data_IF_035904317526
#
_entry.id   IF_035904317526
#
_cell.length_a   1.000
_cell.length_b   1.000
_cell.length_c   1.000
_cell.angle_alpha   90.00
_cell.angle_beta   90.00
_cell.angle_gamma   90.00
#
_symmetry.space_group_name_H-M   'P 1'
#
loop_
_entity.id
_entity.type
_entity.pdbx_description
1 polymer ?
#
# COMPACT_ATOMS: atom_id res chain seq x y z
N UNK A 1 -11.77 5.62 15.09
CA UNK A 1 -11.21 6.70 14.18
C UNK A 1 -10.16 7.34 13.90
N UNK A 2 -9.33 6.80 14.89
CA UNK A 2 -7.82 7.89 13.91
C UNK A 2 -7.27 7.53 13.37
N UNK A 3 -6.47 6.28 12.98
CA UNK A 3 -5.54 5.82 12.39
C UNK A 3 -5.56 5.70 10.75
N UNK A 4 -6.42 5.25 9.91
CA UNK A 4 -6.86 4.97 8.97
C UNK A 4 -6.38 6.65 8.37
N UNK A 5 -7.43 7.52 8.40
CA UNK A 5 -7.72 8.82 8.12
C UNK A 5 -6.37 9.34 7.94
N UNK A 6 -5.29 8.80 9.25
CA UNK A 6 -4.56 9.84 9.45
C UNK A 6 -3.12 9.07 8.82
N UNK A 7 -3.14 8.09 8.28
CA UNK A 7 -2.41 7.49 7.10
C UNK A 7 -2.59 7.61 5.87
N UNK A 8 -4.25 8.03 5.71
CA UNK A 8 -4.66 8.59 4.49
C UNK A 8 -3.51 10.07 4.34
N UNK A 9 -4.05 10.60 5.03
CA UNK A 9 -3.44 12.07 4.86
C UNK A 9 -2.04 12.38 5.25
N UNK A 10 -1.24 11.09 5.47
CA UNK A 10 -0.03 11.17 5.49
C UNK A 10 1.00 11.10 4.35
N UNK A 11 -0.04 10.16 3.39
CA UNK A 11 0.30 9.39 2.30
C UNK A 11 -0.32 10.15 1.57
N UNK A 12 -0.90 11.29 1.05
CA UNK A 12 -1.48 12.20 0.11
C UNK A 12 -0.14 12.74 -0.69
N UNK A 13 -0.44 12.37 -1.83
CA UNK A 13 1.17 12.43 -2.97
C UNK A 13 1.65 14.47 -3.23
N UNK A 14 2.05 14.59 -1.73
CA UNK A 14 2.75 15.52 -1.59
C UNK A 14 4.09 16.33 -0.89
N UNK A 15 5.00 15.04 -0.93
CA UNK A 15 6.29 14.53 -0.38
C UNK A 15 6.79 14.06 -1.79
N UNK A 16 7.92 14.21 -1.56
CA UNK A 16 9.36 13.29 -2.19
C UNK A 16 9.22 11.38 -1.81
N UNK A 17 8.89 11.64 -0.60
CA UNK A 17 9.57 10.29 0.02
C UNK A 17 8.70 10.04 1.08
N UNK A 18 8.29 8.94 1.19
CA UNK A 18 7.34 8.56 2.84
C UNK A 18 7.65 7.28 3.05
N UNK A 19 7.32 7.25 4.39
CA UNK A 19 7.72 5.79 5.51
C UNK A 19 7.03 4.47 4.66
N UNK A 20 7.77 3.38 4.55
CA UNK A 20 7.55 2.30 4.46
C UNK A 20 6.53 1.58 5.24
N UNK A 21 6.78 1.88 6.17
CA UNK A 21 5.83 1.54 7.75
C UNK A 21 4.60 1.83 7.70
N UNK A 22 4.83 3.29 7.39
CA UNK A 22 3.45 4.10 6.86
C UNK A 22 2.29 3.24 5.96
N UNK A 23 3.47 3.21 4.83
CA UNK A 23 2.38 2.76 3.59
C UNK A 23 2.07 1.18 3.78
N UNK A 24 3.01 0.44 4.79
CA UNK A 24 2.83 -1.31 5.01
C UNK A 24 1.50 -1.10 6.10
N UNK A 25 1.48 -0.72 7.37
CA UNK A 25 0.22 -0.31 7.50
C UNK A 25 -1.01 0.36 7.00
N UNK A 26 -1.00 1.09 6.19
CA UNK A 26 -1.96 1.49 5.60
C UNK A 26 -2.67 0.32 4.55
N UNK A 27 -1.62 -0.20 3.60
CA UNK A 27 -2.41 -0.84 3.06
C UNK A 27 -2.97 -2.48 3.89
N UNK A 28 -2.12 -3.10 4.92
CA UNK A 28 -2.64 -4.36 5.67
C UNK A 28 -3.73 -3.80 6.65
N UNK A 29 -3.57 -2.92 7.34
CA UNK A 29 -4.60 -2.43 8.36
C UNK A 29 -5.73 -1.64 7.78
N UNK A 30 -5.85 -0.93 6.87
CA UNK A 30 -6.70 0.06 6.42
C UNK A 30 -7.70 -0.64 4.87
N UNK A 31 -6.53 -1.17 3.94
CA UNK A 31 -6.98 -1.36 2.61
C UNK A 31 -7.45 -2.96 2.97
N UNK A 32 -7.15 -3.51 3.80
CA UNK A 32 -7.05 -4.90 3.83
C UNK A 32 -6.35 -5.77 2.65
N UNK A 33 -5.20 -5.28 2.66
CA UNK A 33 -4.52 -5.64 1.41
C UNK A 33 -3.66 -7.22 2.44
N UNK A 34 -3.53 -8.03 1.63
CA UNK A 34 -2.31 -9.15 2.26
C UNK A 34 -1.00 -8.59 1.87
N UNK A 35 -0.14 -8.73 2.72
CA UNK A 35 1.35 -8.62 2.64
C UNK A 35 2.28 -10.08 2.61
N UNK A 36 2.99 -10.11 1.54
CA UNK A 36 4.13 -11.24 1.74
C UNK A 36 5.57 -10.64 1.27
N UNK A 37 6.40 -10.67 2.54
CA UNK A 37 7.49 -10.15 2.56
C UNK A 37 7.88 -11.27 1.02
N UNK A 38 8.90 -9.76 0.16
CA UNK A 38 9.39 -9.98 -1.01
C UNK A 38 10.63 -10.62 -0.74
N UNK A 39 11.39 -10.66 -2.03
CA UNK A 39 13.30 -10.77 -1.44
C UNK A 39 14.07 -9.30 -2.13
N UNK A 40 14.58 -9.06 -1.07
CA UNK A 40 15.42 -7.68 -1.40
C UNK A 40 14.34 -6.10 -1.28
N UNK A 41 14.20 -5.38 -2.11
CA UNK A 41 13.89 -4.19 -1.75
C UNK A 41 12.30 -3.74 -2.40
N UNK A 42 12.04 -5.33 -2.99
CA UNK A 42 10.19 -4.69 -3.49
C UNK A 42 9.66 -5.56 -2.75
N UNK A 43 8.36 -5.13 -2.34
CA UNK A 43 7.25 -5.61 -1.28
C UNK A 43 5.77 -5.63 -1.72
N UNK A 44 5.02 -6.84 -1.50
CA UNK A 44 4.16 -7.16 -2.64
C UNK A 44 3.15 -7.45 -1.74
N UNK A 45 1.70 -6.22 -2.00
CA UNK A 45 0.76 -6.34 -1.53
C UNK A 45 -0.42 -7.24 -2.45
N UNK A 46 -0.90 -7.91 -2.28
CA UNK A 46 -2.45 -8.59 -2.64
C UNK A 46 -3.70 -8.41 -2.25
N UNK A 47 -5.26 -8.27 -3.15
CA UNK A 47 -5.81 -8.13 -2.94
C UNK A 47 -7.12 -9.29 -1.95
N UNK A 48 -6.54 -10.41 -2.89
CA UNK A 48 -6.74 -11.76 -2.30
C UNK A 48 -5.94 -12.97 -2.25
N UNK A 49 -5.42 -14.26 -1.25
CA UNK A 49 -4.40 -14.29 -1.25
C UNK A 49 -4.70 -16.15 -1.97
N UNK A 50 -5.81 -16.05 -2.48
CA UNK A 50 -5.91 -17.59 -3.00
C UNK A 50 -5.24 -17.53 -4.38
N UNK A 51 -4.87 -16.36 -5.14
CA UNK A 51 -4.46 -16.20 -6.55
C UNK A 51 -3.39 -16.13 -6.95
N UNK A 52 -2.35 -16.28 -6.60
CA UNK A 52 -1.05 -15.42 -6.50
C UNK A 52 -0.39 -15.27 -8.02
N UNK A 53 -0.91 -15.75 -9.29
CA UNK A 53 -0.64 -15.84 -10.45
C UNK A 53 -1.06 -14.96 -11.04
N UNK A 54 -2.26 -14.34 -10.32
CA UNK A 54 -3.26 -12.76 -10.90
C UNK A 54 -2.58 -11.73 -10.77
N UNK A 55 -1.76 -11.28 -11.56
CA UNK A 55 -0.78 -10.25 -11.33
C UNK A 55 -1.51 -8.35 -11.66
N UNK A 56 -3.37 -8.99 -11.68
CA UNK A 56 -4.05 -7.48 -11.78
C UNK A 56 -4.52 -7.48 -10.54
N UNK A 57 -4.63 -8.40 -9.51
CA UNK A 57 -4.71 -8.31 -8.07
C UNK A 57 -3.34 -8.21 -7.56
N UNK A 58 -2.51 -7.59 -7.52
CA UNK A 58 -1.13 -7.42 -6.76
C UNK A 58 -0.95 -5.63 -6.84
N UNK A 59 0.20 -5.26 -6.00
CA UNK A 59 0.78 -3.94 -6.10
C UNK A 59 2.15 -4.41 -5.89
N UNK A 60 3.14 -3.75 -6.22
CA UNK A 60 4.69 -4.11 -5.95
C UNK A 60 5.59 -2.63 -5.44
N UNK A 61 5.12 -2.55 -3.98
CA UNK A 61 6.32 -1.14 -2.95
C UNK A 61 7.70 -1.31 -3.06
N UNK A 62 8.53 -0.83 -4.06
CA UNK A 62 9.89 -0.99 -4.07
C UNK A 62 10.44 0.43 -2.91
N UNK A 63 11.34 0.03 -2.13
CA UNK A 63 11.53 0.53 -0.81
C UNK A 63 13.36 0.74 -0.96
N UNK A 64 13.79 1.90 -0.88
CA UNK A 64 15.15 2.24 -0.56
C UNK A 64 15.29 2.95 0.88
N UNK A 65 15.80 2.07 1.47
CA UNK A 65 16.43 2.53 2.89
C UNK A 65 15.31 2.83 3.86
N UNK A 66 14.31 1.98 3.30
CA UNK A 66 12.91 2.38 4.49
C UNK A 66 11.62 3.25 3.89
N UNK A 67 12.37 3.88 2.95
CA UNK A 67 11.50 5.16 2.19
C UNK A 67 10.82 4.39 0.48
N UNK A 68 9.90 4.91 0.37
CA UNK A 68 9.08 5.00 -0.71
C UNK A 68 8.69 6.05 -1.65
N UNK A 69 9.33 6.14 -2.83
CA UNK A 69 9.22 7.76 -3.75
C UNK A 69 7.74 7.85 -3.72
N UNK A 70 7.65 9.27 -4.14
CA UNK A 70 6.27 9.79 -4.66
C UNK A 70 5.57 9.10 -5.59
N UNK A 71 6.21 8.78 -6.50
CA UNK A 71 5.74 8.13 -7.78
C UNK A 71 5.17 6.40 -7.58
N UNK A 72 5.64 5.55 -6.27
CA UNK A 72 5.09 4.45 -6.22
C UNK A 72 3.66 4.74 -5.57
N UNK A 73 3.72 6.12 -4.40
CA UNK A 73 2.48 6.12 -3.57
C UNK A 73 1.44 6.46 -5.07
N UNK A 74 1.53 7.36 -5.98
CA UNK A 74 0.84 8.10 -6.33
C UNK A 74 0.29 6.25 -7.79
N UNK A 75 0.83 5.56 -7.63
CA UNK A 75 0.61 4.37 -8.45
C UNK A 75 0.08 3.68 -7.71
N UNK A 76 0.26 3.62 -5.87
CA UNK A 76 -0.64 2.60 -4.82
C UNK A 76 -2.00 3.11 -4.85
N UNK A 77 -2.31 4.76 -5.05
CA UNK A 77 -3.63 5.30 -4.52
C UNK A 77 -4.33 4.87 -6.10
N UNK A 78 -4.06 5.07 -6.87
CA UNK A 78 -4.85 4.79 -8.48
C UNK A 78 -5.15 2.78 -8.24
N UNK A 79 -3.97 2.30 -8.75
CA UNK A 79 -4.57 0.97 -7.77
C UNK A 79 -5.61 0.70 -6.84
N UNK A 80 -5.54 0.93 -5.62
CA UNK A 80 -6.63 0.86 -4.42
C UNK A 80 -7.88 1.52 -5.28
N UNK A 81 -8.15 2.68 -5.96
CA UNK A 81 -9.02 3.34 -7.16
C UNK A 81 -9.60 2.87 -8.39
N UNK A 82 -8.36 1.92 -9.13
CA UNK A 82 -8.85 1.21 -10.15
C UNK A 82 -9.69 -0.44 -9.76
N UNK A 83 -9.32 -0.76 -8.12
CA UNK A 83 -9.87 -2.03 -7.70
C UNK A 83 -10.82 -1.46 -6.90
N UNK A 84 -11.96 -0.55 -6.71
CA UNK A 84 -12.70 0.03 -5.55
C UNK A 84 -12.24 0.01 -4.47
N UNK A 85 -10.83 -0.02 -4.14
CA UNK A 85 -10.64 -0.25 -2.84
C UNK A 85 -10.99 0.67 -1.98
N UNK A 86 -12.18 0.78 -0.53
CA UNK A 86 -12.48 2.10 -0.09
C UNK A 86 -11.55 1.57 1.14
N UNK A 87 -10.74 2.28 1.65
CA UNK A 87 -10.03 1.77 3.31
C UNK A 87 -10.84 2.74 4.30
N UNK A 88 -10.80 1.98 5.34
CA UNK A 88 -12.04 1.94 6.36
C UNK A 88 -11.35 1.19 7.43
N UNK A 89 -11.59 1.83 8.43
CA UNK A 89 -10.70 0.83 9.92
C UNK A 89 -11.30 -0.60 9.78
N UNK A 90 -10.31 -1.80 9.45
CA UNK A 90 -10.80 -3.18 10.31
C UNK A 90 -11.05 -3.03 11.40
N UNK A 91 -12.16 -3.40 12.33
CA UNK A 91 -12.44 -3.67 13.62
C UNK A 91 -11.49 -4.64 13.86
#
# INVERSE_FOLDING_TARGET
MPNCEKLARKLQPGKGEYDFRDVRKFLEECCGLFFRPGKGSHFVFYLNEDDPDNVNSQITIPVHGGKVKKWYIEKMWAFLESNGIEWRENG
#
